data_IF_409855411148
#
_entry.id   IF_409855411148
#
_cell.length_a   1.000
_cell.length_b   1.000
_cell.length_c   1.000
_cell.angle_alpha   90.00
_cell.angle_beta   90.00
_cell.angle_gamma   90.00
#
_symmetry.space_group_name_H-M   'P 1'
#
loop_
_entity.id
_entity.type
_entity.pdbx_description
1 polymer ?
#
# COMPACT_ATOMS: atom_id res chain seq x y z
N UNK A 1 -13.80 10.09 49.86
CA UNK A 1 -13.74 9.32 48.87
C UNK A 1 -14.22 10.08 47.48
N UNK A 2 -13.23 10.66 46.58
CA UNK A 2 -13.73 10.95 45.19
C UNK A 2 -14.22 9.43 44.68
N UNK A 3 -15.45 10.11 43.67
CA UNK A 3 -16.19 8.88 42.90
C UNK A 3 -14.82 8.75 42.19
N UNK A 4 -14.65 8.04 41.37
CA UNK A 4 -13.56 7.76 40.65
C UNK A 4 -14.37 8.28 39.31
N UNK A 5 -13.57 9.30 38.18
CA UNK A 5 -13.53 9.81 37.07
C UNK A 5 -13.96 8.62 36.12
N UNK A 6 -15.45 8.59 35.20
CA UNK A 6 -15.77 7.92 34.59
C UNK A 6 -14.63 8.15 33.28
N UNK A 7 -14.38 7.16 32.58
CA UNK A 7 -12.82 7.22 31.93
C UNK A 7 -13.73 7.97 30.39
N UNK A 8 -12.78 8.41 30.05
CA UNK A 8 -12.97 9.90 29.09
C UNK A 8 -13.34 8.58 27.51
N UNK A 9 -14.24 9.03 27.04
CA UNK A 9 -14.71 8.20 26.17
C UNK A 9 -13.63 8.27 24.77
N UNK A 10 -13.35 7.46 23.75
CA UNK A 10 -12.36 6.89 23.09
C UNK A 10 -11.60 7.76 22.46
N UNK A 11 -13.44 8.78 21.82
CA UNK A 11 -12.66 9.62 20.49
C UNK A 11 -12.19 11.01 21.18
N UNK A 12 -11.98 11.58 22.45
CA UNK A 12 -11.89 12.44 23.73
C UNK A 12 -10.08 12.40 23.36
N UNK A 13 -9.67 10.94 24.12
CA UNK A 13 -8.16 10.79 23.96
C UNK A 13 -7.75 11.16 22.28
N UNK A 14 -8.52 10.34 21.76
CA UNK A 14 -7.75 10.41 20.17
C UNK A 14 -7.77 12.07 19.53
N UNK A 15 -8.55 12.44 19.82
CA UNK A 15 -8.45 13.87 19.78
C UNK A 15 -7.83 15.06 20.39
N UNK A 16 -7.60 14.49 21.74
CA UNK A 16 -6.68 15.11 22.61
C UNK A 16 -4.87 14.74 22.08
N UNK A 17 -4.64 13.44 22.10
CA UNK A 17 -3.65 13.66 21.03
C UNK A 17 -3.04 13.79 20.13
N UNK A 18 -4.22 14.07 19.31
CA UNK A 18 -3.89 14.11 17.80
C UNK A 18 -3.93 15.86 17.81
N UNK A 19 -3.67 16.88 19.06
CA UNK A 19 -3.55 17.95 19.62
C UNK A 19 -2.09 17.94 19.77
N UNK A 20 -1.62 17.21 20.11
CA UNK A 20 -0.07 17.03 20.81
C UNK A 20 1.03 16.63 19.67
N UNK A 21 0.27 16.59 18.78
CA UNK A 21 1.38 16.20 17.47
C UNK A 21 1.83 16.99 16.88
N UNK A 22 3.42 17.48 16.98
CA UNK A 22 4.14 18.42 16.12
C UNK A 22 3.34 18.93 14.83
N UNK A 23 3.08 20.24 14.29
CA UNK A 23 2.65 20.66 13.23
C UNK A 23 3.66 20.49 12.27
N UNK A 24 5.04 20.18 12.49
CA UNK A 24 6.12 19.99 11.53
C UNK A 24 5.57 18.14 11.03
N UNK A 25 4.98 17.45 11.99
CA UNK A 25 5.13 16.20 11.30
C UNK A 25 3.55 16.02 10.16
N UNK A 26 2.66 16.76 10.67
CA UNK A 26 1.35 17.62 9.76
C UNK A 26 1.88 18.26 8.46
N UNK A 27 2.68 18.90 8.32
CA UNK A 27 3.28 19.40 7.41
C UNK A 27 4.89 18.58 6.24
N UNK A 28 5.08 17.92 7.14
CA UNK A 28 5.77 16.73 6.06
C UNK A 28 5.08 15.71 5.72
N UNK A 29 3.82 15.54 5.98
CA UNK A 29 2.96 14.38 5.79
C UNK A 29 2.39 15.09 4.51
N UNK A 30 1.64 16.29 4.64
CA UNK A 30 1.16 17.33 3.62
C UNK A 30 2.29 17.31 2.15
N UNK A 31 3.55 17.69 2.64
CA UNK A 31 4.45 18.25 1.51
C UNK A 31 4.75 16.20 0.85
N UNK A 32 4.92 15.49 1.31
CA UNK A 32 4.89 14.22 1.30
C UNK A 32 3.67 14.11 0.04
N UNK A 33 2.76 14.39 0.19
CA UNK A 33 1.53 13.82 -0.45
C UNK A 33 1.13 14.63 -1.41
N UNK A 34 1.59 16.21 -1.45
CA UNK A 34 1.78 17.15 -2.39
C UNK A 34 2.75 16.54 -3.77
N UNK A 35 4.16 15.96 -2.80
CA UNK A 35 5.32 15.43 -3.51
C UNK A 35 4.67 14.33 -4.39
N UNK A 36 4.19 13.59 -4.29
CA UNK A 36 3.93 12.02 -4.94
C UNK A 36 3.38 12.75 -5.95
N UNK A 37 1.93 13.37 -5.75
CA UNK A 37 0.94 14.36 -6.51
C UNK A 37 1.88 14.71 -7.56
N UNK A 38 2.49 16.22 -7.36
CA UNK A 38 3.11 16.61 -8.14
C UNK A 38 3.99 15.79 -9.23
N UNK A 39 4.96 15.02 -8.88
CA UNK A 39 5.47 14.06 -9.28
C UNK A 39 4.60 12.85 -10.26
N UNK A 40 3.69 12.45 -10.09
CA UNK A 40 2.97 11.43 -10.87
C UNK A 40 2.53 12.65 -12.30
N UNK A 41 1.95 13.44 -11.35
CA UNK A 41 1.33 14.49 -12.83
C UNK A 41 2.18 14.86 -13.47
N UNK A 42 3.01 15.19 -13.20
CA UNK A 42 4.62 15.76 -13.68
C UNK A 42 4.98 14.43 -14.80
N UNK A 43 5.18 13.90 -14.08
CA UNK A 43 5.92 12.18 -15.26
C UNK A 43 4.63 12.06 -16.35
N UNK A 44 3.81 12.00 -15.93
CA UNK A 44 2.23 12.02 -16.98
C UNK A 44 2.55 13.13 -17.95
N UNK A 45 2.64 14.13 -17.40
CA UNK A 45 2.83 15.55 -18.27
C UNK A 45 3.78 15.40 -19.06
N UNK A 46 5.02 14.81 -18.85
CA UNK A 46 6.50 14.39 -19.45
C UNK A 46 5.92 13.69 -21.13
N UNK A 47 5.31 12.52 -20.43
CA UNK A 47 5.45 11.85 -21.24
C UNK A 47 4.35 11.85 -22.40
N UNK A 48 3.50 12.33 -22.17
CA UNK A 48 2.52 13.46 -23.33
C UNK A 48 2.83 14.28 -24.06
N UNK A 49 3.65 15.31 -23.25
CA UNK A 49 4.32 16.67 -23.97
C UNK A 49 5.91 16.42 -24.73
N UNK A 50 6.35 15.45 -23.91
CA UNK A 50 8.02 15.92 -24.03
C UNK A 50 9.21 14.68 -24.80
N UNK A 51 8.15 13.97 -24.39
CA UNK A 51 9.00 12.35 -24.37
C UNK A 51 8.44 11.58 -25.67
N UNK A 52 8.88 11.22 -26.16
CA UNK A 52 8.96 10.56 -27.81
C UNK A 52 8.20 9.39 -27.53
N UNK A 53 6.99 9.06 -28.90
CA UNK A 53 5.97 7.72 -28.00
C UNK A 53 6.78 6.60 -28.09
N UNK A 54 7.87 6.57 -29.42
CA UNK A 54 8.55 5.36 -29.30
C UNK A 54 9.74 4.81 -28.31
N UNK A 55 10.33 5.76 -27.77
CA UNK A 55 11.11 5.72 -26.02
C UNK A 55 9.96 5.38 -25.29
N UNK A 56 9.00 5.77 -25.50
CA UNK A 56 7.71 5.88 -24.54
C UNK A 56 7.48 4.42 -24.15
N UNK A 57 7.10 3.57 -25.36
CA UNK A 57 6.18 2.02 -25.56
C UNK A 57 7.71 0.89 -25.72
N UNK A 58 8.61 1.76 -25.62
CA UNK A 58 10.05 0.75 -25.92
C UNK A 58 10.57 0.62 -24.06
N UNK A 59 10.46 1.52 -23.13
CA UNK A 59 11.45 1.96 -21.77
C UNK A 59 10.43 2.10 -20.98
N UNK A 60 8.97 2.61 -21.15
CA UNK A 60 8.46 3.43 -19.80
C UNK A 60 6.97 2.58 -20.32
N UNK A 61 6.09 2.02 -21.22
CA UNK A 61 5.37 0.76 -20.73
C UNK A 61 6.07 -0.33 -20.68
N UNK A 62 5.17 -1.49 -19.50
CA UNK A 62 5.55 -2.63 -20.06
C UNK A 62 5.44 -3.40 -20.94
N UNK A 63 6.26 -3.61 -21.85
CA UNK A 63 6.47 -4.32 -22.58
C UNK A 63 6.41 -5.99 -22.46
N UNK A 64 5.31 -6.59 -22.18
CA UNK A 64 5.44 -8.22 -21.49
C UNK A 64 6.43 -9.15 -22.70
N UNK A 65 6.57 -8.81 -23.99
CA UNK A 65 7.42 -10.19 -25.05
C UNK A 65 8.87 -8.94 -24.75
N UNK A 66 8.87 -8.27 -24.19
CA UNK A 66 10.51 -7.56 -23.96
C UNK A 66 10.73 -6.79 -23.19
N UNK A 67 10.31 -6.83 -21.78
CA UNK A 67 10.54 -6.50 -20.40
C UNK A 67 11.81 -6.11 -20.64
N UNK A 68 12.05 -4.84 -19.98
CA UNK A 68 13.24 -4.15 -19.26
C UNK A 68 13.43 -3.75 -18.04
N UNK A 69 14.06 -2.99 -16.87
CA UNK A 69 14.00 -3.06 -15.83
C UNK A 69 13.73 -1.52 -15.87
N UNK A 70 13.77 -0.54 -16.67
CA UNK A 70 13.49 1.00 -16.70
C UNK A 70 11.71 0.54 -16.83
N UNK A 71 11.03 -0.10 -17.66
CA UNK A 71 9.31 -0.24 -17.92
C UNK A 71 8.96 -0.70 -16.73
N UNK A 72 9.95 -1.84 -16.35
CA UNK A 72 8.78 -2.51 -14.82
C UNK A 72 9.14 -1.65 -13.82
N UNK A 73 10.06 -0.24 -13.82
CA UNK A 73 9.86 0.76 -12.62
C UNK A 73 9.08 1.40 -13.35
N UNK A 74 9.67 2.38 -14.32
CA UNK A 74 8.03 3.52 -14.76
C UNK A 74 6.96 2.85 -15.01
N UNK A 75 6.62 1.75 -15.89
CA UNK A 75 5.27 1.19 -16.29
C UNK A 75 4.28 1.56 -15.07
N UNK A 76 5.12 1.67 -13.63
CA UNK A 76 4.08 1.54 -12.49
C UNK A 76 3.67 2.74 -12.14
N UNK A 77 4.17 3.85 -12.84
CA UNK A 77 3.73 5.20 -12.72
C UNK A 77 3.39 5.85 -13.83
N UNK A 78 3.24 5.17 -15.10
CA UNK A 78 2.60 5.78 -16.31
C UNK A 78 1.18 5.37 -16.19
N UNK A 79 0.25 6.01 -16.79
CA UNK A 79 -1.00 6.00 -17.24
C UNK A 79 -1.00 6.25 -18.61
N UNK A 80 -2.43 5.29 -19.08
CA UNK A 80 -2.44 5.60 -20.83
C UNK A 80 -3.26 7.20 -20.75
N UNK A 81 -2.31 7.74 -21.48
CA UNK A 81 -2.15 9.26 -21.87
C UNK A 81 -3.63 9.66 -22.51
N UNK A 82 -4.20 8.53 -22.65
CA UNK A 82 -5.90 8.75 -23.49
C UNK A 82 -7.10 8.35 -22.64
N UNK A 83 -6.36 7.91 -21.34
CA UNK A 83 -7.38 8.08 -20.51
C UNK A 83 -7.37 8.79 -19.10
N UNK A 84 -7.62 9.82 -19.38
CA UNK A 84 -7.39 10.90 -18.15
C UNK A 84 -8.08 10.66 -16.45
N UNK A 85 -9.51 10.17 -17.04
CA UNK A 85 -10.19 9.04 -16.33
C UNK A 85 -9.68 8.27 -14.92
N UNK A 86 -8.78 7.78 -15.63
CA UNK A 86 -8.18 6.61 -15.15
C UNK A 86 -6.87 7.01 -13.96
N UNK A 87 -6.28 7.93 -14.50
CA UNK A 87 -4.91 8.32 -13.74
C UNK A 87 -5.35 9.26 -12.38
N UNK A 88 -6.66 9.94 -12.77
CA UNK A 88 -7.46 10.85 -12.11
C UNK A 88 -8.17 9.76 -10.61
N UNK A 89 -8.63 9.03 -11.16
CA UNK A 89 -9.12 7.79 -9.95
C UNK A 89 -8.30 7.48 -9.31
N UNK A 90 -6.85 7.03 -10.11
CA UNK A 90 -6.08 6.38 -9.11
C UNK A 90 -5.17 7.22 -8.11
N UNK A 91 -5.09 8.30 -8.45
CA UNK A 91 -4.31 9.38 -8.15
C UNK A 91 -5.19 9.83 -6.41
N UNK A 92 -6.72 10.09 -6.80
CA UNK A 92 -7.77 10.05 -5.59
C UNK A 92 -7.51 9.13 -4.89
N UNK A 93 -8.02 7.98 -5.16
CA UNK A 93 -8.10 6.61 -4.51
C UNK A 93 -6.41 6.51 -3.46
N UNK A 94 -5.29 6.63 -4.36
CA UNK A 94 -3.94 6.93 -3.71
C UNK A 94 -3.69 7.89 -2.39
N UNK A 95 -4.63 9.31 -2.89
CA UNK A 95 -4.75 10.37 -1.55
C UNK A 95 -5.31 10.12 -0.47
N UNK A 96 -6.85 9.44 -1.13
CA UNK A 96 -7.81 9.05 0.23
C UNK A 96 -7.18 7.95 0.81
N UNK A 97 -6.03 6.88 0.44
CA UNK A 97 -5.46 5.99 1.52
C UNK A 97 -4.69 6.82 1.79
N UNK A 98 -3.73 7.59 1.42
CA UNK A 98 -2.45 7.45 2.69
C UNK A 98 -2.81 8.65 3.60
N UNK A 99 -4.00 9.40 3.58
CA UNK A 99 -5.20 9.60 4.15
C UNK A 99 -5.32 9.04 5.49
N UNK A 100 -6.14 7.94 5.07
CA UNK A 100 -6.53 7.14 5.98
C UNK A 100 -5.03 6.23 6.63
N UNK A 101 -3.99 5.85 6.40
CA UNK A 101 -3.34 5.59 6.54
C UNK A 101 -2.39 6.37 7.64
N UNK A 102 -2.68 7.56 7.44
CA UNK A 102 -1.78 8.92 8.06
C UNK A 102 -2.80 8.62 9.82
N UNK A 103 -3.90 9.03 9.12
CA UNK A 103 -4.86 9.07 10.53
C UNK A 103 -4.96 8.05 11.38
N UNK A 104 -4.81 6.46 10.75
CA UNK A 104 -5.05 4.92 11.31
C UNK A 104 -3.81 5.27 12.08
N UNK A 105 -2.38 5.29 11.74
CA UNK A 105 -0.94 5.01 11.97
C UNK A 105 -0.55 5.55 12.63
N UNK A 106 -0.55 7.00 12.57
CA UNK A 106 -0.04 8.52 13.07
C UNK A 106 -0.84 8.99 14.38
N UNK A 107 -2.35 9.14 14.08
CA UNK A 107 -3.30 9.31 15.08
C UNK A 107 -3.73 8.66 16.07
N UNK A 108 -4.62 7.29 15.72
CA UNK A 108 -5.40 6.31 16.35
C UNK A 108 -4.63 5.69 16.93
N UNK A 109 -3.73 4.88 16.35
CA UNK A 109 -3.12 4.06 17.05
C UNK A 109 -1.76 4.44 18.25
N UNK A 110 -1.08 5.44 17.99
CA UNK A 110 -0.19 6.04 19.07
C UNK A 110 -1.25 6.08 19.89
N UNK A 111 -2.69 7.20 19.91
CA UNK A 111 -3.15 7.88 20.78
C UNK A 111 -4.01 6.10 22.07
N UNK A 112 -3.81 5.47 21.45
CA UNK A 112 -4.03 4.39 21.81
C UNK A 112 -3.35 3.14 22.48
N UNK A 113 -1.96 4.20 22.73
CA UNK A 113 -0.66 3.43 23.17
C UNK A 113 -0.10 1.84 22.31
N UNK A 114 -0.60 2.02 21.11
CA UNK A 114 0.39 1.27 20.17
C UNK A 114 0.65 1.76 19.03
N UNK A 115 1.76 2.40 19.04
CA UNK A 115 2.53 3.01 17.92
C UNK A 115 3.26 2.39 17.45
N UNK A 116 3.48 2.52 15.99
CA UNK A 116 4.08 1.65 14.88
C UNK A 116 5.45 2.22 15.67
N UNK A 117 6.69 1.10 15.01
CA UNK A 117 7.86 1.44 15.24
C UNK A 117 8.55 2.53 14.59
N UNK A 118 9.78 3.51 15.59
CA UNK A 118 10.39 4.51 14.54
C UNK A 118 10.55 4.10 13.43
N UNK A 119 10.57 4.80 12.57
CA UNK A 119 10.87 4.88 10.89
C UNK A 119 10.19 3.81 10.14
N UNK A 120 8.70 3.31 11.39
CA UNK A 120 8.31 2.35 9.75
C UNK A 120 7.27 2.89 8.51
N UNK A 121 6.70 3.76 8.73
CA UNK A 121 6.07 4.67 7.71
C UNK A 121 7.19 5.05 6.25
N UNK A 122 8.33 5.83 6.91
CA UNK A 122 9.28 6.19 6.05
C UNK A 122 9.66 4.80 5.49
N UNK A 123 9.88 3.58 6.32
CA UNK A 123 10.63 2.54 5.30
C UNK A 123 9.58 1.75 4.59
N UNK A 124 8.24 1.42 4.55
CA UNK A 124 6.95 0.71 4.17
C UNK A 124 6.91 1.72 2.68
N UNK A 125 6.85 3.22 3.12
CA UNK A 125 6.92 3.98 1.76
C UNK A 125 7.67 4.01 0.93
N UNK A 126 9.40 3.95 1.57
CA UNK A 126 10.25 4.00 0.42
C UNK A 126 10.02 2.37 -0.29
N UNK A 127 9.91 1.19 0.10
CA UNK A 127 9.66 -0.09 -0.05
C UNK A 127 8.37 -0.06 -1.40
N UNK A 128 7.11 0.32 -0.81
CA UNK A 128 6.10 0.64 -2.08
C UNK A 128 6.33 1.41 -3.00
N UNK A 129 6.99 2.62 -2.88
CA UNK A 129 7.47 3.63 -3.89
C UNK A 129 8.56 2.88 -5.05
N UNK A 130 9.56 2.13 -4.53
CA UNK A 130 10.82 2.12 -4.66
C UNK A 130 11.48 0.64 -5.46
N UNK A 131 10.83 -0.50 -4.55
CA UNK A 131 11.20 -1.63 -4.96
C UNK A 131 10.17 -2.44 -5.37
N UNK A 132 8.62 -2.52 -4.83
CA UNK A 132 7.95 -3.02 -4.70
C UNK A 132 7.44 -2.84 -6.81
N UNK A 133 7.56 -1.71 -7.07
CA UNK A 133 6.95 -1.53 -8.69
C UNK A 133 7.52 -2.54 -9.30
N UNK A 134 8.74 -3.05 -9.08
CA UNK A 134 9.86 -4.42 -9.69
C UNK A 134 9.13 -6.11 -9.93
N UNK A 135 8.45 -5.88 -8.17
CA UNK A 135 7.38 -7.49 -8.04
C UNK A 135 5.64 -6.94 -8.72
N UNK A 136 5.30 -5.93 -9.11
CA UNK A 136 4.17 -5.80 -8.86
C UNK A 136 4.24 -5.92 -10.88
N UNK A 137 5.37 -5.51 -11.43
CA UNK A 137 5.68 -5.71 -12.78
C UNK A 137 5.95 -7.45 -13.38
N UNK A 138 6.79 -7.87 -12.42
CA UNK A 138 7.28 -9.09 -12.80
C UNK A 138 5.50 -9.81 -12.39
N UNK A 139 4.65 -9.72 -11.11
CA UNK A 139 3.35 -10.29 -11.48
C UNK A 139 2.75 -10.18 -12.79
N UNK A 140 2.87 -9.16 -13.33
CA UNK A 140 2.14 -8.26 -14.26
C UNK A 140 2.52 -9.06 -15.56
N UNK A 141 3.93 -9.53 -15.58
CA UNK A 141 4.23 -9.63 -17.17
C UNK A 141 3.78 -11.50 -16.88
N UNK A 142 3.75 -12.34 -15.66
CA UNK A 142 3.37 -13.45 -15.36
C UNK A 142 1.58 -13.43 -15.91
N UNK A 143 0.98 -12.85 -15.18
CA UNK A 143 0.08 -12.78 -15.62
C UNK A 143 -0.67 -12.35 -16.73
N UNK A 144 0.25 -11.47 -17.99
CA UNK A 144 -0.16 -10.51 -18.74
C UNK A 144 -0.25 -11.45 -19.75
N UNK A 145 0.85 -12.67 -20.04
CA UNK A 145 0.88 -13.56 -21.09
C UNK A 145 0.24 -14.55 -20.80
N UNK A 146 -0.77 -15.08 -19.76
CA UNK A 146 -1.82 -15.70 -19.75
C UNK A 146 -2.97 -15.56 -20.40
N UNK A 147 -3.31 -13.82 -20.07
CA UNK A 147 -4.45 -13.24 -20.48
C UNK A 147 -4.29 -12.95 -22.11
N UNK A 148 -3.03 -13.14 -22.49
CA UNK A 148 -2.65 -12.88 -24.10
C UNK A 148 -2.34 -10.90 -24.20
N UNK A 149 -1.91 -10.01 -23.35
CA UNK A 149 -1.96 -9.02 -23.05
C UNK A 149 -0.07 -8.77 -23.37
N UNK A 150 0.27 -7.91 -24.39
CA UNK A 150 1.36 -7.10 -24.89
C UNK A 150 1.97 -5.98 -23.73
N UNK A 151 1.20 -5.30 -23.53
CA UNK A 151 1.08 -4.47 -22.83
C UNK A 151 0.39 -3.90 -21.53
N UNK A 152 1.12 -3.30 -20.58
CA UNK A 152 0.55 -3.35 -19.12
C UNK A 152 0.96 -2.16 -18.70
N UNK A 153 0.42 -1.14 -17.73
CA UNK A 153 0.92 -0.14 -17.11
C UNK A 153 -0.02 0.61 -15.98
N UNK A 154 0.61 1.44 -14.86
CA UNK A 154 -0.46 1.98 -14.00
C UNK A 154 0.08 1.77 -12.73
N UNK A 155 -0.57 2.75 -12.04
CA UNK A 155 -0.09 3.28 -10.46
C UNK A 155 -1.57 2.31 -9.48
N UNK A 156 -2.26 1.35 -9.93
CA UNK A 156 -2.94 0.65 -9.30
C UNK A 156 -2.68 -0.39 -8.34
N UNK A 157 -1.66 -0.97 -8.88
CA UNK A 157 -1.03 -2.02 -7.71
C UNK A 157 -0.21 -1.67 -7.04
N UNK A 158 0.20 -0.43 -6.50
CA UNK A 158 0.59 0.51 -5.45
C UNK A 158 -0.20 1.07 -4.74
N UNK A 159 -1.69 1.49 -4.96
CA UNK A 159 -2.77 1.96 -4.30
C UNK A 159 -3.08 0.55 -3.72
N UNK A 160 -3.12 -0.76 -4.46
CA UNK A 160 -3.98 -1.72 -3.58
C UNK A 160 -2.88 -1.76 -2.64
N UNK A 161 -1.36 -1.50 -2.67
CA UNK A 161 -0.62 -1.90 -1.53
C UNK A 161 -0.72 -1.27 -0.58
N UNK A 162 -1.12 0.30 -0.63
CA UNK A 162 -1.60 1.28 0.18
C UNK A 162 -2.65 0.53 0.82
N UNK A 163 -3.86 0.02 0.23
CA UNK A 163 -5.05 -0.54 0.88
C UNK A 163 -4.62 -1.80 1.23
N UNK A 164 -3.90 -2.44 1.16
CA UNK A 164 -3.45 -3.42 2.08
C UNK A 164 -2.48 -3.19 3.09
N UNK A 165 -1.53 -2.15 3.31
CA UNK A 165 -0.94 -1.38 4.54
C UNK A 165 -2.31 -0.76 5.60
N UNK A 166 -3.12 -0.34 4.68
CA UNK A 166 -4.43 0.17 5.85
C UNK A 166 -5.28 -0.79 6.34
N UNK A 167 -5.62 -1.92 5.58
CA UNK A 167 -5.92 -3.12 6.39
C UNK A 167 -4.81 -3.79 7.75
N UNK A 168 -3.72 -4.00 7.52
CA UNK A 168 -2.26 -3.98 8.01
C UNK A 168 -2.65 -3.51 9.69
N UNK A 169 -2.93 -1.42 9.12
CA UNK A 169 -3.05 -0.92 10.49
C UNK A 169 -4.54 -1.48 11.29
N UNK A 170 -5.78 -1.85 10.56
CA UNK A 170 -6.67 -2.07 11.12
C UNK A 170 -6.75 -3.67 12.00
N UNK A 171 -6.28 -4.28 11.56
CA UNK A 171 -5.90 -5.85 12.16
C UNK A 171 -5.10 -5.49 13.48
N UNK A 172 -4.03 -4.79 13.41
CA UNK A 172 -3.15 -4.68 14.43
C UNK A 172 -3.64 -3.64 14.95
N UNK A 173 -4.97 -2.53 15.16
CA UNK A 173 -6.31 -2.16 15.81
C UNK A 173 -6.98 -3.12 16.56
N UNK A 174 -7.54 -4.18 15.59
CA UNK A 174 -8.79 -5.28 16.64
C UNK A 174 -7.32 -5.94 17.11
N UNK A 175 -6.49 -6.83 16.50
CA UNK A 175 -5.54 -7.50 17.54
C UNK A 175 -5.32 -6.53 19.14
N UNK A 176 -4.69 -5.50 18.98
CA UNK A 176 -4.74 -4.87 20.46
C UNK A 176 -6.07 -5.33 21.05
N UNK A 177 -6.96 -4.16 20.26
CA UNK A 177 -8.64 -4.22 20.93
C UNK A 177 -9.01 -5.89 21.85
N UNK A 178 -8.74 -6.88 20.43
CA UNK A 178 -9.09 -7.62 21.48
C UNK A 178 -8.19 -8.32 22.79
N UNK A 179 -6.77 -8.03 22.67
CA UNK A 179 -5.88 -8.45 23.81
C UNK A 179 -6.23 -7.52 25.57
N UNK A 180 -6.51 -5.91 24.95
CA UNK A 180 -7.32 -5.24 26.01
C UNK A 180 -8.59 -5.16 26.75
N UNK A 181 -9.64 -6.32 25.78
CA UNK A 181 -10.90 -6.55 26.49
C UNK A 181 -10.81 -7.46 27.39
N UNK A 182 -11.98 -6.72 28.62
CA UNK A 182 -11.57 -7.30 30.15
C UNK A 182 -13.16 -7.40 30.12
N UNK A 183 -14.10 -6.65 29.08
CA UNK A 183 -15.51 -6.42 29.73
C UNK A 183 -16.57 -6.29 27.91
N UNK A 184 -17.67 -7.14 28.24
CA UNK A 184 -18.29 -7.47 27.48
C UNK A 184 -19.18 -6.45 25.99
N UNK A 185 -19.01 -4.96 27.11
CA UNK A 185 -19.14 -3.83 26.05
C UNK A 185 -17.84 -4.02 24.77
N UNK A 186 -17.00 -4.50 25.45
CA UNK A 186 -15.52 -4.25 24.64
C UNK A 186 -15.55 -5.51 23.43
N UNK A 187 -15.61 -7.02 23.67
CA UNK A 187 -16.28 -7.87 22.89
C UNK A 187 -16.91 -7.45 21.24
N UNK A 188 -18.03 -6.68 21.99
CA UNK A 188 -18.71 -6.22 20.75
C UNK A 188 -18.21 -5.16 20.06
N UNK A 189 -17.73 -4.73 20.79
CA UNK A 189 -16.22 -3.64 19.30
C UNK A 189 -15.75 -3.92 18.88
N UNK A 190 -14.96 -5.35 19.81
CA UNK A 190 -13.76 -6.03 18.65
C UNK A 190 -14.65 -6.95 17.53
N UNK A 191 -15.99 -7.64 18.06
CA UNK A 191 -16.33 -8.15 16.93
C UNK A 191 -16.95 -7.41 15.63
N UNK A 192 -17.49 -5.89 16.05
CA UNK A 192 -17.63 -4.65 14.90
C UNK A 192 -16.81 -4.65 14.12
N UNK A 193 -15.27 -4.06 14.80
CA UNK A 193 -13.56 -4.16 13.92
C UNK A 193 -13.62 -5.07 13.47
N UNK A 194 -13.27 -6.38 13.49
CA UNK A 194 -13.30 -7.43 13.13
C UNK A 194 -14.39 -7.96 11.94
N UNK A 195 -15.70 -7.60 11.78
CA UNK A 195 -16.68 -7.60 10.66
C UNK A 195 -15.97 -6.71 9.79
N UNK A 196 -16.28 -5.41 10.16
CA UNK A 196 -16.36 -4.49 8.97
C UNK A 196 -14.53 -4.45 8.64
N UNK A 197 -13.20 -4.99 9.66
CA UNK A 197 -12.62 -4.95 8.39
C UNK A 197 -12.53 -6.24 7.18
N UNK A 198 -12.76 -7.22 8.01
CA UNK A 198 -13.04 -8.41 6.96
C UNK A 198 -14.46 -8.33 6.34
N UNK A 199 -15.06 -7.91 6.16
CA UNK A 199 -16.00 -7.26 5.16
C UNK A 199 -15.50 -6.15 4.63
N UNK A 200 -14.80 -5.44 4.62
CA UNK A 200 -14.18 -3.97 3.83
C UNK A 200 -13.09 -5.29 2.89
N UNK A 201 -12.13 -5.88 3.45
CA UNK A 201 -11.63 -6.77 2.95
C UNK A 201 -12.00 -8.18 1.50
N UNK A 202 -13.47 -8.45 2.39
CA UNK A 202 -14.13 -9.12 1.23
C UNK A 202 -14.46 -8.61 0.07
N UNK A 203 -15.05 -7.71 0.26
CA UNK A 203 -15.91 -6.36 -0.74
C UNK A 203 -14.53 -6.16 -2.03
N UNK A 204 -13.46 -5.51 -0.97
CA UNK A 204 -11.98 -5.43 -2.19
C UNK A 204 -11.87 -6.46 -2.90
N UNK A 205 -11.48 -7.84 -2.49
CA UNK A 205 -11.20 -9.02 -3.39
C UNK A 205 -11.88 -9.33 -4.06
N UNK A 206 -13.78 -9.25 -3.86
CA UNK A 206 -14.69 -9.15 -4.54
C UNK A 206 -14.92 -8.48 -5.81
N UNK A 207 -14.38 -6.88 -5.75
CA UNK A 207 -14.16 -5.70 -6.54
C UNK A 207 -13.14 -6.39 -7.54
N UNK A 208 -12.05 -6.13 -6.88
CA UNK A 208 -10.71 -7.23 -7.81
C UNK A 208 -10.89 -8.12 -8.99
N UNK A 209 -11.76 -8.90 -8.59
CA UNK A 209 -12.39 -10.14 -9.03
C UNK A 209 -13.50 -9.56 -10.04
N UNK A 210 -14.45 -8.41 -9.89
CA UNK A 210 -15.29 -8.20 -10.93
C UNK A 210 -14.37 -7.51 -11.79
N UNK A 211 -13.06 -7.02 -11.98
CA UNK A 211 -12.78 -7.06 -13.06
C UNK A 211 -12.05 -7.78 -14.17
N UNK A 212 -12.08 -8.92 -13.69
CA UNK A 212 -11.74 -10.16 -14.54
C UNK A 212 -12.87 -10.57 -15.62
N UNK A 213 -13.72 -10.60 -15.70
CA UNK A 213 -14.28 -10.77 -17.32
C UNK A 213 -14.02 -9.70 -18.38
N UNK A 214 -13.58 -8.36 -17.93
CA UNK A 214 -13.85 -6.88 -18.98
C UNK A 214 -12.41 -7.06 -19.40
N UNK A 215 -11.22 -7.91 -18.93
CA UNK A 215 -9.82 -8.41 -19.63
C UNK A 215 -8.88 -6.82 -19.71
N UNK A 216 -10.06 -5.82 -19.16
CA UNK A 216 -9.02 -4.69 -19.38
C UNK A 216 -8.29 -4.05 -18.58
N UNK A 217 -7.96 -4.88 -16.94
CA UNK A 217 -7.04 -4.26 -16.07
C UNK A 217 -6.47 -5.67 -15.90
N UNK A 218 -5.50 -5.66 -15.49
CA UNK A 218 -4.26 -6.52 -14.41
C UNK A 218 -4.47 -6.59 -13.10
N UNK A 219 -5.90 -7.26 -13.19
CA UNK A 219 -6.46 -8.08 -11.48
C UNK A 219 -5.62 -8.78 -11.13
N UNK A 220 -4.11 -9.46 -10.93
CA UNK A 220 -3.32 -9.92 -10.71
C UNK A 220 -2.03 -9.37 -10.06
N UNK A 221 -2.03 -7.97 -10.49
CA UNK A 221 -1.24 -6.77 -10.71
C UNK A 221 -1.77 -6.27 -9.02
N UNK A 222 -3.06 -6.07 -9.08
CA UNK A 222 -4.05 -5.44 -8.33
C UNK A 222 -4.03 -6.23 -6.86
N UNK A 223 -4.57 -8.08 -7.21
CA UNK A 223 -4.29 -8.65 -5.58
C UNK A 223 -2.84 -9.11 -5.28
N UNK A 224 -2.19 -8.78 -6.30
CA UNK A 224 -0.23 -8.90 -5.59
C UNK A 224 -0.21 -7.38 -5.05
N UNK A 225 -0.33 -6.56 -5.31
CA UNK A 225 -0.07 -4.93 -4.50
C UNK A 225 -1.06 -5.37 -3.20
N UNK A 226 -2.42 -5.69 -3.15
CA UNK A 226 -3.36 -5.70 -1.99
C UNK A 226 -1.97 -7.09 -0.97
N UNK A 227 -2.07 -8.11 -1.31
CA UNK A 227 -1.25 -8.83 -0.42
C UNK A 227 0.40 -8.61 0.18
N UNK A 228 0.84 -8.38 -0.86
CA UNK A 228 2.32 -7.65 -0.87
C UNK A 228 1.99 -6.46 0.12
N UNK A 229 1.06 -5.53 -0.28
CA UNK A 229 0.77 -4.29 0.96
C UNK A 229 0.87 -4.86 2.72
N UNK A 230 -0.34 -6.23 2.63
CA UNK A 230 -0.37 -6.87 4.02
C UNK A 230 1.43 -6.68 4.46
N UNK A 231 1.22 -7.90 3.72
CA UNK A 231 2.90 -8.98 4.43
C UNK A 231 4.37 -8.11 4.55
N UNK A 232 4.81 -7.17 3.53
CA UNK A 232 5.70 -6.14 3.57
C UNK A 232 5.59 -5.46 4.92
N UNK A 233 4.69 -4.29 5.51
CA UNK A 233 4.72 -3.49 6.61
C UNK A 233 5.02 -4.87 7.97
N UNK A 234 4.21 -5.41 7.83
CA UNK A 234 5.01 -7.06 8.96
C UNK A 234 6.05 -7.29 9.23
N UNK A 235 6.89 -7.24 7.96
CA UNK A 235 8.14 -8.13 7.98
C UNK A 235 9.09 -7.02 8.22
N UNK A 236 8.68 -5.37 8.03
CA UNK A 236 9.35 -3.86 8.35
C UNK A 236 9.31 -4.31 9.61
N UNK A 237 7.59 -4.08 10.26
CA UNK A 237 8.12 -3.93 11.53
C UNK A 237 8.74 -5.14 12.40
N UNK A 238 8.76 -6.21 12.03
CA UNK A 238 9.94 -7.44 12.49
C UNK A 238 11.20 -7.53 12.12
N UNK A 239 11.36 -6.38 11.49
CA UNK A 239 13.38 -6.07 11.24
C UNK A 239 13.44 -5.03 12.27
N UNK A 240 12.58 -3.87 12.27
CA UNK A 240 12.21 -2.78 12.91
C UNK A 240 12.73 -3.08 14.55
N UNK A 241 11.84 -3.95 14.76
CA UNK A 241 12.02 -4.54 16.43
C UNK A 241 12.75 -5.51 16.72
N UNK A 242 13.53 -6.38 15.84
CA UNK A 242 14.31 -7.18 16.06
C UNK A 242 15.42 -6.72 17.60
N UNK A 243 15.88 -7.85 18.28
CA UNK A 243 16.23 -7.15 19.36
C UNK A 243 17.93 -7.56 18.67
N UNK A 244 18.67 -8.41 17.81
CA UNK A 244 19.49 -8.89 17.37
C UNK A 244 20.08 -8.87 15.78
N UNK A 245 20.94 -8.65 15.30
CA UNK A 245 21.69 -8.87 14.68
C UNK A 245 21.59 -10.14 13.39
N UNK A 246 20.84 -11.39 13.89
CA UNK A 246 20.84 -12.35 13.31
C UNK A 246 19.35 -11.97 12.44
N UNK A 247 18.27 -11.99 13.55
CA UNK A 247 16.79 -11.75 13.38
C UNK A 247 16.71 -10.63 12.56
N UNK A 248 17.67 -9.68 12.41
CA UNK A 248 17.02 -8.44 11.83
C UNK A 248 17.79 -9.09 10.24
N UNK A 249 18.45 -9.86 10.00
CA UNK A 249 19.07 -10.54 8.47
C UNK A 249 18.11 -11.46 8.32
N UNK A 250 17.49 -11.86 9.00
CA UNK A 250 16.51 -13.00 8.68
C UNK A 250 15.21 -11.98 7.75
N UNK A 251 14.60 -11.28 8.85
CA UNK A 251 13.55 -10.57 8.21
C UNK A 251 14.44 -9.84 6.99
N UNK A 252 15.39 -9.22 7.04
CA UNK A 252 15.98 -8.52 6.00
C UNK A 252 15.87 -9.33 4.27
N UNK A 253 16.47 -10.74 4.70
CA UNK A 253 16.27 -11.48 3.66
C UNK A 253 15.04 -12.30 3.20
N UNK A 254 14.15 -12.19 4.25
CA UNK A 254 12.66 -12.25 3.95
C UNK A 254 11.82 -11.06 3.17
N UNK A 255 12.02 -10.17 3.39
CA UNK A 255 11.84 -9.12 2.35
C UNK A 255 12.08 -8.84 1.08
N UNK A 256 13.84 -8.78 1.08
CA UNK A 256 14.07 -9.50 -0.05
C UNK A 256 13.74 -10.10 -1.07
N UNK A 257 13.64 -11.38 -0.89
CA UNK A 257 12.69 -12.54 -1.34
C UNK A 257 11.88 -12.28 -1.48
N UNK A 258 10.45 -11.47 -0.39
CA UNK A 258 9.21 -11.55 -1.00
C UNK A 258 9.36 -10.00 -1.81
N UNK A 259 10.16 -9.30 -2.34
CA UNK A 259 9.94 -8.53 -3.57
C UNK A 259 10.77 -9.40 -4.73
N UNK A 260 12.10 -9.91 -4.18
CA UNK A 260 12.62 -10.35 -5.33
C UNK A 260 12.07 -11.45 -6.27
N UNK A 261 11.67 -12.83 -5.92
CA UNK A 261 10.83 -13.84 -5.59
C UNK A 261 9.62 -13.79 -7.18
N UNK A 262 8.74 -12.73 -6.81
CA UNK A 262 8.00 -11.94 -7.95
C UNK A 262 8.57 -11.10 -8.78
N UNK A 263 9.32 -10.70 -8.92
CA UNK A 263 10.27 -9.60 -9.63
C UNK A 263 10.66 -10.49 -11.03
N UNK A 264 11.33 -11.54 -10.82
CA UNK A 264 11.94 -12.51 -11.68
C UNK A 264 11.55 -14.13 -11.98
N UNK A 265 10.62 -14.34 -10.75
CA UNK A 265 9.68 -15.95 -11.76
C UNK A 265 9.22 -15.95 -12.62
N UNK A 266 8.83 -14.75 -13.24
CA UNK A 266 8.23 -15.04 -15.07
C UNK A 266 9.19 -15.34 -16.10
N UNK A 267 10.60 -15.74 -15.25
CA UNK A 267 11.71 -16.18 -16.49
C UNK A 267 11.76 -17.44 -16.31
N UNK A 268 11.15 -18.10 -15.06
CA UNK A 268 11.03 -19.69 -15.31
C UNK A 268 10.14 -20.32 -15.60
N UNK A 269 9.14 -19.18 -15.90
CA UNK A 269 7.81 -20.22 -17.10
C UNK A 269 7.16 -20.29 -18.16
N UNK A 270 7.49 -21.37 -19.13
CA UNK A 270 7.93 -21.42 -20.31
C UNK A 270 6.02 -20.77 -20.42
N UNK A 271 5.97 -19.87 -21.67
CA UNK A 271 4.79 -19.26 -22.39
C UNK A 271 5.23 -18.95 -23.79
#
# INVERSE_FOLDING_TARGET
MSEPEAPSPPYAIILSYARTIPKSIYLLYLLFLAGIFGLLSGFQYAIIRIIPIEFTLRHIYLNVGDPNLLSMFLGNYMHNPLDSSHITNNLYSAYLLIIAIFIVGIIILPALRSPMPPKFFPATFLIFLLALPFSISGISIWSARIMGKEWSSGFSGITYAFLGLLFFLMLSLVYRTVLESRSESTSQSVFLLLTATCLTLTLAICQIFTELPSGTVNVYAHLGGLLLGLLIPSLIGLFLTARDHRQKAVAGVFIGSVLFIPSVFWLLMPF
#
